data_IF_484732118133
#
_entry.id   IF_484732118133
#
_cell.length_a   1.000
_cell.length_b   1.000
_cell.length_c   1.000
_cell.angle_alpha   90.00
_cell.angle_beta   90.00
_cell.angle_gamma   90.00
#
_symmetry.space_group_name_H-M   'P 1'
#
loop_
_entity.id
_entity.type
_entity.pdbx_description
1 polymer ?
#
# COMPACT_ATOMS: atom_id res chain seq x y z
N UNK A 1 17.32 42.34 -9.71
CA UNK A 1 17.11 41.63 -10.97
C UNK A 1 15.79 41.50 -11.35
N UNK A 2 15.33 41.66 -12.47
CA UNK A 2 13.84 41.75 -13.46
C UNK A 2 13.34 40.27 -12.81
N UNK A 3 12.08 40.47 -12.62
CA UNK A 3 11.35 39.42 -12.49
C UNK A 3 11.16 38.37 -13.92
N UNK A 4 11.07 39.17 -14.99
CA UNK A 4 11.41 38.38 -16.44
C UNK A 4 12.59 37.38 -16.23
N UNK A 5 13.68 37.87 -15.66
CA UNK A 5 15.07 36.83 -15.75
C UNK A 5 14.90 35.57 -14.91
N UNK A 6 13.71 35.88 -14.17
CA UNK A 6 13.98 34.71 -12.84
C UNK A 6 12.27 33.87 -13.35
N UNK A 7 11.63 34.48 -14.50
CA UNK A 7 10.50 33.87 -15.06
C UNK A 7 10.99 32.63 -16.60
N UNK A 8 12.06 33.63 -17.52
CA UNK A 8 12.64 32.70 -18.12
C UNK A 8 13.32 31.48 -17.90
N UNK A 9 14.39 31.74 -16.88
CA UNK A 9 15.23 31.00 -16.47
C UNK A 9 14.74 29.43 -15.34
N UNK A 10 13.34 29.61 -15.02
CA UNK A 10 12.75 28.52 -14.26
C UNK A 10 11.82 27.87 -14.95
N UNK A 11 11.51 28.42 -16.45
CA UNK A 11 10.71 27.57 -17.34
C UNK A 11 11.20 26.28 -17.87
N UNK A 12 12.74 25.59 -18.36
CA UNK A 12 13.24 24.64 -18.35
C UNK A 12 13.32 23.82 -17.34
N UNK A 13 13.27 24.38 -16.28
CA UNK A 13 13.41 23.46 -15.01
C UNK A 13 12.14 23.24 -14.71
N UNK A 14 11.10 23.74 -14.76
CA UNK A 14 9.84 23.43 -14.24
C UNK A 14 9.26 22.24 -15.28
N UNK A 15 9.41 22.84 -16.40
CA UNK A 15 9.32 21.88 -17.41
C UNK A 15 9.91 20.55 -17.46
N UNK A 16 11.13 20.33 -17.52
CA UNK A 16 11.76 19.59 -16.80
C UNK A 16 11.34 18.68 -15.77
N UNK A 17 11.06 19.03 -14.88
CA UNK A 17 10.66 18.55 -13.58
C UNK A 17 9.11 17.67 -14.12
N UNK A 18 8.03 18.68 -14.74
CA UNK A 18 6.72 17.61 -15.13
C UNK A 18 6.97 16.40 -16.17
N UNK A 19 8.18 16.57 -16.45
CA UNK A 19 8.33 15.12 -17.60
C UNK A 19 9.12 14.32 -16.92
N UNK A 20 10.36 15.03 -16.06
CA UNK A 20 10.25 13.71 -14.90
C UNK A 20 9.41 13.09 -13.49
N UNK A 21 8.09 13.97 -13.28
CA UNK A 21 6.83 13.02 -12.34
C UNK A 21 6.27 12.74 -13.35
N UNK A 22 5.84 12.68 -14.89
CA UNK A 22 4.71 12.01 -15.50
C UNK A 22 6.22 10.58 -15.98
N UNK A 23 7.21 10.60 -16.31
CA UNK A 23 7.99 9.86 -16.58
C UNK A 23 8.06 8.69 -15.36
N UNK A 24 8.64 8.98 -14.01
CA UNK A 24 8.09 8.52 -13.04
C UNK A 24 7.08 7.51 -13.00
N UNK A 25 5.74 7.61 -13.11
CA UNK A 25 4.93 6.76 -13.26
C UNK A 25 5.04 5.44 -14.09
N UNK A 26 5.74 5.88 -15.30
CA UNK A 26 5.72 4.89 -16.44
C UNK A 26 6.86 3.97 -16.23
N UNK A 27 7.96 4.54 -15.24
CA UNK A 27 9.37 4.17 -14.47
C UNK A 27 8.98 3.12 -13.45
N UNK A 28 7.98 3.43 -12.52
CA UNK A 28 7.75 3.03 -11.71
C UNK A 28 6.35 1.80 -11.94
N UNK A 29 5.87 1.77 -13.31
CA UNK A 29 4.99 0.80 -13.80
C UNK A 29 6.07 -0.44 -14.41
N UNK A 30 6.67 0.19 -14.81
CA UNK A 30 7.78 -0.47 -15.64
C UNK A 30 8.65 -1.91 -14.37
N UNK A 31 9.13 -1.14 -13.70
CA UNK A 31 9.93 -1.81 -11.96
C UNK A 31 8.72 -2.73 -11.71
N UNK A 32 7.48 -2.65 -11.57
CA UNK A 32 6.49 -3.37 -10.96
C UNK A 32 6.04 -4.42 -11.39
N UNK A 33 6.37 -3.71 -12.95
CA UNK A 33 5.52 -5.30 -14.08
C UNK A 33 6.50 -6.09 -14.43
N UNK A 34 7.88 -5.62 -14.72
CA UNK A 34 8.71 -6.34 -15.07
C UNK A 34 10.63 -7.16 -14.01
N UNK A 35 10.17 -6.40 -12.68
CA UNK A 35 11.17 -6.74 -11.61
C UNK A 35 10.77 -6.91 -10.39
N UNK A 36 9.54 -6.64 -10.51
CA UNK A 36 9.01 -6.69 -8.93
C UNK A 36 7.60 -7.90 -8.71
N UNK A 37 7.27 -8.14 -10.42
CA UNK A 37 6.20 -9.54 -10.18
C UNK A 37 7.26 -10.29 -11.31
N UNK A 38 7.61 -11.23 -10.66
CA UNK A 38 8.58 -12.47 -11.51
C UNK A 38 7.14 -12.95 -12.35
N UNK A 39 7.43 -12.23 -14.02
CA UNK A 39 6.69 -12.97 -14.77
C UNK A 39 6.93 -14.89 -15.09
N UNK A 40 6.58 -15.48 -14.33
CA UNK A 40 7.03 -16.81 -15.01
C UNK A 40 5.77 -17.14 -15.93
N UNK A 41 6.84 -18.64 -16.74
CA UNK A 41 6.03 -19.18 -17.66
C UNK A 41 4.93 -19.95 -17.19
N UNK A 42 4.94 -20.92 -18.17
CA UNK A 42 3.76 -21.96 -17.85
C UNK A 42 4.28 -23.40 -17.22
N UNK A 43 5.79 -23.28 -17.34
CA UNK A 43 6.30 -24.36 -16.21
C UNK A 43 7.21 -23.47 -15.46
N UNK A 44 6.49 -22.61 -14.66
CA UNK A 44 6.96 -21.81 -13.76
C UNK A 44 8.36 -21.18 -13.59
N UNK A 45 8.77 -21.27 -15.06
CA UNK A 45 10.21 -20.35 -14.63
C UNK A 45 10.05 -18.72 -15.23
N UNK A 46 11.31 -17.82 -14.14
CA UNK A 46 11.37 -16.78 -14.93
C UNK A 46 11.63 -16.55 -16.55
N UNK A 47 10.55 -15.32 -17.41
CA UNK A 47 10.57 -15.47 -18.57
C UNK A 47 11.63 -14.31 -18.78
N UNK A 48 12.04 -13.49 -17.52
CA UNK A 48 13.19 -12.44 -17.92
C UNK A 48 14.48 -12.81 -17.21
N UNK A 49 14.43 -14.45 -16.88
CA UNK A 49 15.51 -14.79 -15.68
C UNK A 49 15.37 -14.23 -14.50
N UNK A 50 17.34 -14.78 -14.19
CA UNK A 50 17.45 -14.53 -12.77
C UNK A 50 17.64 -13.04 -12.45
N UNK A 51 17.63 -12.51 -13.08
CA UNK A 51 17.89 -10.97 -12.99
C UNK A 51 16.03 -10.77 -12.36
N UNK A 52 15.25 -10.82 -12.78
CA UNK A 52 13.46 -10.70 -12.41
C UNK A 52 13.52 -11.33 -10.94
N UNK A 53 13.77 -12.84 -11.19
CA UNK A 53 13.69 -13.36 -10.09
C UNK A 53 14.36 -13.20 -9.14
N UNK A 54 15.58 -12.36 -8.96
CA UNK A 54 16.45 -11.71 -8.09
C UNK A 54 15.53 -10.30 -7.52
N UNK A 55 15.44 -10.00 -8.62
CA UNK A 55 14.80 -8.57 -8.28
C UNK A 55 13.21 -8.70 -7.32
N UNK A 56 12.23 -9.91 -8.20
CA UNK A 56 11.32 -9.82 -6.80
C UNK A 56 11.32 -10.28 -5.98
N UNK A 57 12.71 -11.44 -5.68
CA UNK A 57 13.07 -11.83 -4.22
C UNK A 57 13.90 -10.86 -3.88
N UNK A 58 14.30 -9.88 -3.61
CA UNK A 58 14.77 -8.86 -3.27
C UNK A 58 13.82 -7.55 -3.22
N UNK A 59 12.81 -7.97 -3.75
CA UNK A 59 11.65 -6.58 -3.21
C UNK A 59 10.83 -7.55 -2.74
N UNK A 60 10.59 -8.23 -2.56
CA UNK A 60 9.93 -9.82 -1.57
C UNK A 60 10.87 -9.52 -0.01
N UNK A 61 12.26 -9.74 -0.09
CA UNK A 61 12.99 -9.80 0.92
C UNK A 61 13.64 -8.05 1.49
N UNK A 62 13.66 -7.35 0.68
CA UNK A 62 13.95 -5.24 1.06
C UNK A 62 12.94 -5.32 1.28
N UNK A 63 11.76 -4.93 0.65
CA UNK A 63 10.43 -4.36 0.59
C UNK A 63 9.17 -4.97 1.50
N UNK A 64 9.14 -6.07 1.42
CA UNK A 64 8.45 -7.13 2.40
C UNK A 64 9.82 -7.91 3.31
N UNK A 65 10.68 -7.69 3.61
CA UNK A 65 11.71 -8.52 3.99
C UNK A 65 13.09 -7.83 4.76
N UNK A 66 12.79 -6.25 4.25
CA UNK A 66 13.10 -5.01 6.04
C UNK A 66 11.49 -5.55 6.91
N UNK A 67 10.50 -6.15 6.19
CA UNK A 67 9.52 -6.69 7.43
C UNK A 67 10.06 -7.88 7.68
N UNK A 68 11.18 -8.38 7.97
CA UNK A 68 11.64 -10.06 7.75
C UNK A 68 10.61 -11.10 7.97
N UNK A 69 9.93 -11.60 7.00
CA UNK A 69 9.97 -13.51 7.04
C UNK A 69 9.01 -14.06 7.71
N UNK A 70 8.50 -15.13 7.27
CA UNK A 70 7.65 -15.85 7.81
C UNK A 70 7.12 -16.24 9.16
N UNK A 71 7.93 -15.58 9.89
CA UNK A 71 8.29 -15.36 11.50
C UNK A 71 7.89 -14.42 11.70
N UNK A 72 8.12 -12.92 11.48
CA UNK A 72 7.58 -11.82 12.14
C UNK A 72 6.72 -11.29 11.29
N UNK A 73 5.63 -11.92 10.25
CA UNK A 73 3.99 -11.99 10.28
C UNK A 73 3.19 -12.45 11.64
N UNK A 74 3.78 -13.07 12.67
CA UNK A 74 3.11 -13.60 13.51
C UNK A 74 3.91 -13.24 14.94
N UNK A 75 5.40 -13.28 14.74
CA UNK A 75 5.71 -12.24 15.92
C UNK A 75 6.30 -10.67 15.87
N UNK A 76 6.01 -10.14 16.87
CA UNK A 76 6.11 -8.67 17.54
C UNK A 76 6.15 -7.55 16.38
N UNK A 77 4.72 -6.72 17.19
CA UNK A 77 4.58 -5.46 16.94
C UNK A 77 5.47 -4.33 17.22
N UNK A 78 6.46 -4.76 18.95
CA UNK A 78 7.20 -4.23 18.95
C UNK A 78 8.93 -3.56 17.61
N UNK A 79 8.54 -4.33 16.68
CA UNK A 79 9.06 -3.69 15.64
C UNK A 79 8.62 -3.08 14.51
N UNK A 80 7.42 -2.54 14.67
CA UNK A 80 7.21 -0.67 13.76
C UNK A 80 7.83 0.01 14.21
N UNK A 81 9.51 -0.45 14.28
CA UNK A 81 10.06 0.55 14.62
C UNK A 81 11.84 0.56 13.42
N UNK A 82 11.45 -0.31 12.21
CA UNK A 82 11.69 -0.68 11.26
C UNK A 82 11.07 0.56 10.36
N UNK A 83 11.71 1.49 11.09
CA UNK A 83 11.43 2.92 9.59
C UNK A 83 11.72 2.43 8.47
N UNK A 84 11.16 2.87 7.59
CA UNK A 84 11.90 3.12 5.91
C UNK A 84 13.24 3.17 5.78
N UNK A 85 14.09 2.04 6.20
CA UNK A 85 15.46 1.85 5.61
C UNK A 85 15.64 1.98 4.35
N UNK A 86 15.32 3.42 3.84
CA UNK A 86 16.49 3.78 2.85
C UNK A 86 17.73 3.83 3.11
N UNK A 87 17.64 2.68 2.58
CA UNK A 87 19.61 1.90 2.52
C UNK A 87 19.84 3.10 1.61
N UNK A 88 20.76 4.21 2.08
CA UNK A 88 21.85 5.27 1.79
C UNK A 88 22.26 4.84 0.17
N UNK A 89 22.93 3.85 0.03
CA UNK A 89 22.86 3.20 -1.46
C UNK A 89 21.60 2.87 -2.36
N UNK A 90 20.63 2.38 -1.71
CA UNK A 90 20.15 2.44 -3.04
C UNK A 90 18.87 3.69 -3.15
N UNK A 91 19.03 4.39 -2.30
CA UNK A 91 18.59 5.88 -2.77
C UNK A 91 19.87 6.49 -3.57
N UNK A 92 21.12 6.65 -3.18
CA UNK A 92 21.81 7.04 -4.00
C UNK A 92 22.14 6.61 -5.23
N UNK A 93 21.71 5.23 -5.50
CA UNK A 93 21.36 4.54 -6.61
C UNK A 93 20.54 5.29 -7.77
N UNK A 94 19.50 5.25 -6.83
CA UNK A 94 18.10 5.67 -7.65
C UNK A 94 18.29 7.18 -8.05
N UNK A 95 18.77 8.20 -7.25
CA UNK A 95 19.34 9.30 -7.34
C UNK A 95 20.72 9.73 -8.74
N UNK A 96 21.12 8.62 -8.54
CA UNK A 96 22.22 8.33 -9.46
C UNK A 96 21.38 8.25 -11.29
N UNK A 97 20.71 7.42 -11.16
CA UNK A 97 19.78 6.60 -12.25
C UNK A 97 19.27 8.17 -12.79
N UNK A 98 18.57 8.56 -12.05
CA UNK A 98 17.55 10.01 -11.81
C UNK A 98 18.32 11.12 -12.66
N UNK A 99 19.48 11.00 -11.97
CA UNK A 99 20.80 12.08 -12.93
C UNK A 99 21.11 11.61 -14.05
N UNK A 100 21.15 10.37 -14.52
CA UNK A 100 21.59 9.55 -15.71
C UNK A 100 20.71 10.43 -16.70
N UNK A 101 19.46 10.00 -16.28
CA UNK A 101 18.14 9.72 -17.05
C UNK A 101 17.64 11.42 -17.03
N UNK A 102 18.04 12.19 -15.98
CA UNK A 102 17.85 14.21 -16.13
C UNK A 102 18.84 14.36 -17.32
N UNK A 103 20.51 14.07 -17.37
CA UNK A 103 21.31 14.49 -18.25
C UNK A 103 20.73 13.79 -19.62
N UNK A 104 20.60 12.83 -19.82
CA UNK A 104 20.03 12.56 -21.39
C UNK A 104 18.89 13.15 -21.68
N UNK A 105 17.77 13.28 -20.81
CA UNK A 105 16.28 13.94 -21.23
C UNK A 105 16.60 15.47 -21.43
N UNK A 106 17.75 16.47 -20.60
CA UNK A 106 18.31 17.31 -21.23
C UNK A 106 18.95 17.38 -22.47
N UNK A 107 19.91 16.41 -22.82
CA UNK A 107 20.69 16.25 -24.20
C UNK A 107 19.82 15.95 -25.30
N UNK A 108 18.48 15.85 -25.23
CA UNK A 108 17.72 15.22 -26.26
C UNK A 108 16.69 16.53 -26.68
N UNK A 109 16.36 17.11 -25.33
CA UNK A 109 15.73 18.40 -25.27
C UNK A 109 16.80 19.80 -25.60
N UNK A 110 18.14 19.54 -25.19
CA UNK A 110 18.64 21.00 -25.94
C UNK A 110 18.95 20.81 -27.66
N UNK A 111 19.10 19.47 -27.93
CA UNK A 111 19.52 18.68 -29.48
C UNK A 111 18.07 18.90 -30.12
N UNK A 112 17.08 19.01 -29.90
CA UNK A 112 15.67 19.77 -30.43
C UNK A 112 15.30 21.25 -30.30
N UNK A 113 15.71 21.83 -29.72
CA UNK A 113 15.04 23.43 -29.08
C UNK A 113 16.27 24.23 -29.61
N UNK A 114 17.62 23.36 -29.46
CA UNK A 114 19.12 24.96 -29.96
C UNK A 114 19.59 24.28 -30.88
N UNK A 115 18.90 24.79 -32.22
CA UNK A 115 20.09 24.34 -33.51
C UNK A 115 20.90 24.86 -33.41
N UNK A 116 21.21 26.25 -32.97
CA UNK A 116 21.90 27.53 -33.05
C UNK A 116 22.63 27.68 -31.92
N UNK A 117 22.72 27.56 -30.76
CA UNK A 117 23.54 27.84 -29.28
C UNK A 117 24.50 26.69 -29.15
N UNK A 118 25.80 27.13 -29.19
CA UNK A 118 26.67 26.15 -28.69
C UNK A 118 26.45 25.53 -27.11
N UNK A 119 27.00 24.41 -26.92
CA UNK A 119 26.55 23.95 -25.36
C UNK A 119 27.19 24.89 -24.50
N UNK A 120 26.27 25.95 -24.04
CA UNK A 120 26.58 26.21 -22.56
C UNK A 120 26.32 25.26 -21.75
N UNK A 121 27.68 25.00 -21.22
CA UNK A 121 28.07 23.55 -20.38
C UNK A 121 27.63 23.86 -19.18
N UNK A 122 26.57 25.19 -18.77
CA UNK A 122 26.29 25.68 -17.68
C UNK A 122 24.40 25.79 -16.97
N UNK A 123 23.86 25.17 -18.07
CA UNK A 123 22.10 24.53 -17.87
C UNK A 123 22.13 23.53 -17.74
N UNK A 124 22.30 23.40 -16.25
CA UNK A 124 22.00 22.24 -14.44
C UNK A 124 20.70 22.33 -14.73
N UNK A 125 19.72 23.12 -14.84
CA UNK A 125 18.00 23.57 -14.07
C UNK A 125 17.57 22.23 -14.84
N UNK A 126 17.26 21.72 -15.96
CA UNK A 126 17.04 20.47 -16.57
C UNK A 126 17.13 19.24 -15.89
N UNK A 127 18.28 18.92 -15.71
CA UNK A 127 19.00 17.79 -14.99
C UNK A 127 18.49 17.70 -13.60
N UNK A 128 18.52 18.53 -12.48
CA UNK A 128 18.19 19.01 -11.63
C UNK A 128 16.71 19.09 -11.06
N UNK A 129 15.85 19.92 -12.35
CA UNK A 129 14.55 19.26 -12.21
C UNK A 129 13.85 18.20 -12.21
N UNK A 130 14.92 16.84 -13.24
CA UNK A 130 14.48 16.01 -13.22
C UNK A 130 15.20 15.00 -11.83
N UNK A 131 16.25 15.40 -11.67
CA UNK A 131 16.09 14.74 -10.67
C UNK A 131 15.99 14.86 -9.15
N UNK A 132 14.65 16.38 -8.92
CA UNK A 132 14.34 16.53 -8.09
C UNK A 132 13.02 16.02 -7.80
N UNK A 133 12.48 15.60 -9.09
CA UNK A 133 11.09 15.05 -9.39
C UNK A 133 10.96 13.68 -9.04
N UNK A 134 12.25 12.98 -9.88
CA UNK A 134 12.75 11.20 -9.48
C UNK A 134 12.77 11.32 -7.75
N UNK A 135 13.57 12.09 -7.25
CA UNK A 135 13.66 11.72 -5.57
C UNK A 135 12.26 12.00 -4.90
N UNK A 136 11.33 12.91 -5.71
CA UNK A 136 10.26 13.42 -5.01
C UNK A 136 9.41 12.19 -5.25
N UNK A 137 9.37 11.26 -6.25
CA UNK A 137 8.35 10.32 -7.15
C UNK A 137 8.53 9.09 -5.72
N UNK A 138 10.49 8.94 -6.31
CA UNK A 138 10.47 7.57 -5.36
C UNK A 138 10.31 7.39 -4.15
N UNK A 139 10.87 8.64 -3.42
CA UNK A 139 10.31 9.38 -1.96
C UNK A 139 8.91 9.10 -1.37
N UNK A 140 8.57 9.54 -2.30
CA UNK A 140 6.75 9.37 -2.44
C UNK A 140 5.87 8.21 -2.19
N UNK A 141 6.55 7.39 -3.02
CA UNK A 141 6.23 6.04 -3.81
C UNK A 141 6.48 5.09 -2.28
N UNK A 142 7.84 5.13 -1.89
CA UNK A 142 8.40 4.33 -0.49
C UNK A 142 7.59 4.81 0.75
N UNK A 143 7.05 6.20 0.75
CA UNK A 143 6.46 6.61 1.95
C UNK A 143 5.18 6.31 2.11
N UNK A 144 4.21 6.39 0.65
CA UNK A 144 3.16 5.40 0.68
C UNK A 144 2.82 4.54 0.74
N UNK A 145 4.09 3.73 0.22
CA UNK A 145 3.64 2.48 0.11
C UNK A 145 3.98 1.60 1.49
N UNK A 146 5.46 2.42 2.37
CA UNK A 146 5.54 1.73 3.80
C UNK A 146 3.76 2.25 4.73
N UNK A 147 2.81 3.37 4.73
CA UNK A 147 1.95 3.44 5.64
C UNK A 147 1.12 2.59 4.94
N UNK A 148 0.67 2.50 3.30
CA UNK A 148 -0.03 1.25 3.51
C UNK A 148 -0.34 -0.19 4.10
N UNK A 149 1.54 -0.36 4.52
CA UNK A 149 1.79 -1.74 4.82
C UNK A 149 1.39 -1.59 6.41
N UNK A 150 1.86 -0.62 7.15
CA UNK A 150 1.49 0.05 8.15
C UNK A 150 0.10 -0.42 8.50
N UNK A 151 -0.88 0.86 8.37
CA UNK A 151 -2.22 0.86 8.39
C UNK A 151 -2.69 -0.79 8.03
N UNK A 152 -2.16 -1.27 7.25
CA UNK A 152 -2.51 -2.91 6.43
C UNK A 152 -2.41 -3.77 7.24
N UNK A 153 -1.20 -3.67 8.43
CA UNK A 153 -1.31 -4.79 9.72
C UNK A 153 -1.68 -3.87 10.47
N UNK A 154 -2.03 -3.42 11.02
CA UNK A 154 -3.16 -2.49 12.18
C UNK A 154 -4.84 -3.29 11.48
N UNK A 155 -5.44 -2.92 10.79
CA UNK A 155 -6.31 -3.38 9.62
C UNK A 155 -6.27 -4.97 9.94
N UNK A 156 -5.37 -5.37 9.73
CA UNK A 156 -4.91 -7.11 9.93
C UNK A 156 -5.20 -7.58 11.45
N UNK A 157 -5.16 -6.51 12.53
CA UNK A 157 -5.15 -7.31 13.83
C UNK A 157 -6.73 -6.89 14.19
N UNK A 158 -7.24 -5.64 13.58
CA UNK A 158 -8.18 -5.39 13.95
C UNK A 158 -9.44 -6.25 13.12
N UNK A 159 -9.08 -6.94 11.84
CA UNK A 159 -9.68 -7.89 11.78
C UNK A 159 -9.90 -9.41 11.99
N UNK A 160 -8.18 -9.52 12.66
CA UNK A 160 -8.21 -10.88 13.25
C UNK A 160 -9.38 -11.24 14.86
N UNK A 161 -9.00 -9.93 15.12
CA UNK A 161 -10.12 -9.44 16.92
C UNK A 161 -11.48 -9.92 16.36
N UNK A 162 -11.32 -9.13 15.78
CA UNK A 162 -13.27 -9.41 14.76
C UNK A 162 -13.60 -10.33 14.53
N UNK A 163 -12.62 -11.21 13.57
CA UNK A 163 -13.17 -12.74 13.18
C UNK A 163 -12.76 -13.69 14.65
N UNK A 164 -11.97 -13.50 15.40
CA UNK A 164 -11.98 -14.36 16.84
C UNK A 164 -13.80 -14.27 17.29
N UNK A 165 -13.96 -13.17 17.73
CA UNK A 165 -15.09 -12.45 18.61
C UNK A 165 -16.24 -12.54 18.08
N UNK A 166 -16.28 -12.77 16.60
CA UNK A 166 -17.60 -13.48 16.11
C UNK A 166 -17.76 -14.96 15.59
N UNK A 167 -16.53 -15.16 15.48
CA UNK A 167 -16.75 -16.81 14.99
C UNK A 167 -16.39 -17.48 16.56
N UNK A 168 -15.77 -17.24 17.43
CA UNK A 168 -15.02 -17.66 18.71
C UNK A 168 -14.21 -18.81 18.53
N UNK A 169 -14.38 -19.21 17.68
CA UNK A 169 -12.81 -20.16 16.90
C UNK A 169 -12.83 -19.68 15.16
N UNK A 170 -11.41 -18.77 14.71
CA UNK A 170 -11.61 -18.31 13.47
C UNK A 170 -11.73 -19.64 12.38
N UNK A 171 -12.28 -19.89 11.74
CA UNK A 171 -11.89 -20.77 10.44
C UNK A 171 -11.29 -19.43 9.30
N UNK A 172 -11.43 -18.58 9.04
CA UNK A 172 -10.46 -17.55 8.32
C UNK A 172 -11.74 -17.27 7.06
N UNK A 173 -12.95 -17.65 7.12
CA UNK A 173 -14.02 -17.65 6.40
C UNK A 173 -15.07 -16.39 6.82
N UNK A 174 -14.94 -15.70 8.00
CA UNK A 174 -15.42 -14.35 7.67
C UNK A 174 -14.98 -13.50 7.08
N UNK A 175 -15.55 -12.75 5.98
CA UNK A 175 -14.85 -11.78 4.99
C UNK A 175 -15.37 -10.61 5.34
N UNK A 176 -15.07 -9.36 5.73
CA UNK A 176 -15.30 -8.25 5.27
C UNK A 176 -14.44 -7.48 3.60
N UNK A 177 -15.37 -6.28 3.34
CA UNK A 177 -14.74 -6.14 2.35
C UNK A 177 -13.89 -4.92 2.68
N UNK A 178 -12.85 -4.43 1.79
CA UNK A 178 -11.75 -3.83 2.49
C UNK A 178 -12.16 -1.93 3.09
N UNK A 179 -13.42 -1.73 2.37
CA UNK A 179 -14.07 -0.44 2.60
C UNK A 179 -14.71 -0.40 4.15
N UNK A 180 -15.22 -1.29 4.35
CA UNK A 180 -15.91 -1.72 5.93
C UNK A 180 -14.81 -2.05 6.58
N UNK A 181 -13.87 -2.55 6.55
CA UNK A 181 -12.54 -3.09 7.51
C UNK A 181 -11.81 -1.82 7.43
N UNK A 182 -12.24 -0.52 6.52
CA UNK A 182 -10.98 0.53 6.88
C UNK A 182 -11.94 1.62 7.82
N UNK A 183 -13.62 1.25 7.48
CA UNK A 183 -14.09 2.44 8.73
C UNK A 183 -14.49 1.77 9.77
N UNK A 184 -14.89 0.30 9.42
CA UNK A 184 -14.48 -0.39 11.35
C UNK A 184 -12.86 0.17 11.49
N UNK A 185 -12.03 -0.19 11.30
CA UNK A 185 -11.21 0.26 11.92
C UNK A 185 -10.59 1.77 12.26
N UNK A 186 -11.26 2.66 11.25
CA UNK A 186 -11.02 4.24 11.61
C UNK A 186 -11.56 4.26 13.15
N UNK A 187 -13.07 4.21 13.30
CA UNK A 187 -13.77 3.80 14.12
C UNK A 187 -12.91 3.62 15.89
N UNK A 188 -12.97 2.31 15.31
CA UNK A 188 -11.87 1.64 16.85
C UNK A 188 -10.27 2.35 16.99
N UNK A 189 -9.62 3.06 15.78
CA UNK A 189 -8.32 3.83 16.46
C UNK A 189 -8.54 4.99 16.61
N UNK A 190 -9.53 6.01 16.47
CA UNK A 190 -10.15 6.87 16.84
C UNK A 190 -10.35 6.83 18.28
N UNK A 191 -11.30 5.55 18.55
CA UNK A 191 -11.68 5.12 20.11
C UNK A 191 -10.34 5.14 20.69
N UNK A 192 -9.33 4.57 20.10
CA UNK A 192 -8.01 4.25 20.87
C UNK A 192 -7.14 5.38 21.31
N UNK A 193 -7.08 6.39 20.28
CA UNK A 193 -6.50 7.86 19.84
C UNK A 193 -7.29 8.45 21.22
N UNK A 194 -8.88 8.86 21.30
CA UNK A 194 -9.16 9.09 22.05
C UNK A 194 -9.13 8.90 23.72
N UNK A 195 -9.11 7.62 24.20
CA UNK A 195 -8.99 6.82 25.81
C UNK A 195 -7.72 7.25 26.00
N UNK A 196 -6.40 7.39 24.93
CA UNK A 196 -5.19 7.51 25.20
C UNK A 196 -5.02 9.03 25.69
N UNK A 197 -5.91 10.16 24.92
CA UNK A 197 -5.55 11.43 25.01
C UNK A 197 -6.42 11.70 26.41
N UNK A 198 -7.41 11.39 27.00
CA UNK A 198 -8.34 11.36 28.06
C UNK A 198 -7.81 10.86 28.74
N UNK A 199 -7.35 9.99 29.32
CA UNK A 199 -7.02 9.44 30.05
C UNK A 199 -8.36 8.15 30.93
N UNK A 200 -9.20 8.44 29.96
CA UNK A 200 -10.28 8.18 30.72
C UNK A 200 -11.30 7.28 29.64
N UNK A 201 -12.25 5.84 29.82
CA UNK A 201 -13.01 5.82 28.67
C UNK A 201 -13.49 6.20 27.75
N UNK A 202 -13.53 6.60 26.72
CA UNK A 202 -13.92 7.22 25.83
C UNK A 202 -15.09 6.12 24.83
N UNK A 203 -16.12 6.82 24.99
CA UNK A 203 -17.34 6.05 24.48
C UNK A 203 -17.16 5.88 22.55
N UNK A 204 -17.14 4.43 22.21
CA UNK A 204 -16.86 4.04 20.98
C UNK A 204 -18.46 4.46 19.98
N UNK A 205 -17.99 5.34 18.93
CA UNK A 205 -19.14 5.73 18.36
C UNK A 205 -18.54 5.02 16.93
N UNK A 206 -19.64 3.94 16.44
CA UNK A 206 -19.93 4.05 15.30
C UNK A 206 -21.42 3.98 14.73
N UNK A 207 -20.84 4.55 13.58
CA UNK A 207 -22.17 4.78 12.41
C UNK A 207 -22.86 3.95 12.40
N UNK A 208 -24.87 3.87 12.50
CA UNK A 208 -25.50 3.01 12.21
C UNK A 208 -25.72 2.27 10.89
N UNK A 209 -25.61 3.09 10.16
CA UNK A 209 -25.56 2.23 8.69
C UNK A 209 -24.40 1.27 8.41
N UNK A 210 -22.79 1.94 9.08
CA UNK A 210 -21.89 1.48 9.07
C UNK A 210 -22.19 -0.52 10.04
N UNK A 211 -22.72 -0.48 11.25
CA UNK A 211 -23.58 -1.58 11.63
C UNK A 211 -24.02 -2.35 10.62
N UNK A 212 -25.18 -2.13 10.20
CA UNK A 212 -25.54 -2.49 9.10
C UNK A 212 -25.45 -3.38 8.01
N UNK A 213 -24.19 -2.40 7.48
CA UNK A 213 -23.56 -2.94 6.50
C UNK A 213 -22.47 -3.91 7.09
N UNK A 214 -21.96 -4.32 8.02
CA UNK A 214 -21.34 -5.21 8.48
C UNK A 214 -21.98 -6.24 8.72
N UNK A 215 -23.29 -6.04 9.57
CA UNK A 215 -23.92 -7.33 9.75
C UNK A 215 -24.93 -7.79 8.27
N UNK A 216 -25.03 -7.16 7.36
CA UNK A 216 -24.97 -7.65 5.83
C UNK A 216 -23.70 -8.57 5.41
N UNK A 217 -22.94 -8.20 5.17
CA UNK A 217 -21.50 -8.95 5.07
C UNK A 217 -21.45 -10.03 6.15
N UNK A 218 -21.47 -10.30 7.32
CA UNK A 218 -21.52 -11.67 8.22
C UNK A 218 -22.57 -12.93 7.56
N UNK A 219 -23.75 -11.78 7.48
CA UNK A 219 -24.97 -12.75 6.96
C UNK A 219 -25.17 -13.75 5.61
N UNK A 220 -23.96 -12.49 4.28
CA UNK A 220 -23.91 -13.03 3.28
C UNK A 220 -22.87 -14.31 3.58
N UNK A 221 -21.38 -13.62 4.59
CA UNK A 221 -20.74 -14.56 5.02
C UNK A 221 -21.27 -16.02 5.35
N UNK A 222 -22.71 -16.49 6.31
CA UNK A 222 -23.11 -17.25 6.85
C UNK A 222 -23.63 -18.29 6.21
N UNK A 223 -24.33 -17.56 5.01
CA UNK A 223 -24.54 -18.11 3.77
C UNK A 223 -23.94 -18.82 2.64
N UNK A 224 -22.90 -18.26 2.61
CA UNK A 224 -21.95 -18.83 1.70
C UNK A 224 -20.79 -19.83 2.11
N UNK A 225 -20.30 -19.10 3.34
CA UNK A 225 -19.16 -20.08 3.74
C UNK A 225 -19.27 -21.00 5.00
N UNK A 226 -20.84 -21.41 5.28
CA UNK A 226 -20.98 -22.19 6.76
C UNK A 226 -19.92 -21.46 8.12
N UNK A 227 -20.22 -20.26 7.86
CA UNK A 227 -19.68 -19.68 9.24
C UNK A 227 -20.18 -19.91 10.46
N UNK A 228 -19.78 -20.60 11.58
CA UNK A 228 -20.22 -20.93 12.94
C UNK A 228 -20.23 -19.11 13.40
N UNK A 229 -21.19 -18.24 13.43
CA UNK A 229 -21.74 -17.40 14.40
C UNK A 229 -21.70 -17.33 15.69
N UNK A 230 -21.03 -16.32 16.77
CA UNK A 230 -21.38 -16.29 18.33
C UNK A 230 -23.10 -15.50 17.92
N UNK A 231 -23.43 -15.88 18.76
CA UNK A 231 -25.13 -14.95 19.14
C UNK A 231 -24.79 -13.37 20.02
N UNK A 232 -23.69 -13.18 19.87
CA UNK A 232 -23.27 -11.80 20.60
C UNK A 232 -23.79 -10.48 19.45
N UNK A 233 -24.19 -9.44 20.01
CA UNK A 233 -24.30 -8.31 19.43
C UNK A 233 -23.45 -7.51 18.84
N UNK A 234 -23.20 -7.41 17.33
CA UNK A 234 -22.12 -6.91 17.28
C UNK A 234 -21.45 -5.25 17.45
N UNK A 235 -22.09 -4.81 18.63
CA UNK A 235 -21.97 -3.46 19.23
C UNK A 235 -21.13 -4.25 20.15
N UNK A 236 -21.53 -5.13 20.96
CA UNK A 236 -20.66 -5.64 22.06
C UNK A 236 -19.36 -6.09 21.91
N UNK A 237 -19.67 -6.97 20.40
CA UNK A 237 -17.95 -7.38 19.58
C UNK A 237 -17.23 -5.96 19.32
N UNK A 238 -17.79 -4.91 18.48
CA UNK A 238 -16.69 -4.09 18.28
C UNK A 238 -16.23 -3.36 19.86
N UNK A 239 -17.21 -3.06 20.62
CA UNK A 239 -16.55 -2.24 22.27
C UNK A 239 -15.70 -3.52 22.50
N UNK A 240 -15.79 -4.84 22.56
CA UNK A 240 -14.52 -5.82 23.05
C UNK A 240 -13.14 -5.56 22.09
N UNK A 241 -13.25 -5.30 20.54
CA UNK A 241 -12.58 -5.46 19.96
C UNK A 241 -11.61 -3.85 20.15
N UNK A 242 -12.37 -2.93 20.29
CA UNK A 242 -11.60 -1.65 20.52
C UNK A 242 -11.01 -1.59 22.08
N UNK A 243 -11.30 -2.13 23.18
CA UNK A 243 -10.78 -2.51 24.61
C UNK A 243 -9.62 -3.30 24.29
N UNK A 244 -9.55 -4.45 23.51
CA UNK A 244 -8.06 -4.73 23.53
C UNK A 244 -7.32 -4.01 22.49
N UNK A 245 -7.91 -3.36 21.48
CA UNK A 245 -6.97 -2.95 20.57
C UNK A 245 -6.36 -1.40 21.40
N UNK A 246 -7.20 -0.89 22.50
CA UNK A 246 -6.61 0.37 23.17
C UNK A 246 -5.58 -0.27 24.32
N UNK A 247 -5.65 -1.71 24.94
CA UNK A 247 -4.76 -2.05 25.75
C UNK A 247 -3.64 -2.75 25.23
N UNK A 248 -3.76 -3.35 24.22
CA UNK A 248 -2.62 -3.69 23.00
C UNK A 248 -1.61 -2.04 22.61
N UNK A 249 -2.68 -1.21 22.43
CA UNK A 249 -1.57 0.38 22.30
C UNK A 249 -1.30 0.73 23.34
N UNK A 250 -1.47 0.86 24.80
CA UNK A 250 -0.84 0.99 25.72
C UNK A 250 0.29 0.04 26.16
N UNK A 251 0.50 -1.17 25.61
CA UNK A 251 1.14 -1.95 26.03
C UNK A 251 2.69 -1.56 25.13
N UNK A 252 2.71 -1.12 23.83
CA UNK A 252 3.06 -0.99 22.75
C UNK A 252 3.88 0.29 23.51
N UNK A 253 3.13 1.73 23.87
CA UNK A 253 4.07 2.58 24.15
C UNK A 253 4.76 3.02 25.63
N UNK A 254 4.13 1.66 26.40
CA UNK A 254 4.68 1.47 27.59
C UNK A 254 6.12 0.58 27.48
N UNK A 255 5.97 0.38 26.74
CA UNK A 255 7.77 -0.51 26.22
C UNK A 255 8.29 0.39 25.66
N UNK A 256 8.15 1.55 24.77
CA UNK A 256 9.20 2.25 24.07
C UNK A 256 9.96 3.14 24.88
N UNK A 257 11.16 3.44 24.97
CA UNK A 257 12.08 4.37 24.99
C UNK A 257 11.88 5.74 24.72
N UNK A 258 12.01 7.07 25.27
CA UNK A 258 11.65 8.37 25.15
C UNK A 258 11.94 8.36 23.71
N UNK A 259 13.02 8.47 23.12
CA UNK A 259 13.09 8.39 21.73
C UNK A 259 12.37 7.76 20.57
N UNK A 260 12.09 6.52 20.79
CA UNK A 260 11.16 5.52 19.94
C UNK A 260 9.53 6.25 19.79
N UNK A 261 9.02 6.51 21.65
CA UNK A 261 7.94 7.22 21.82
C UNK A 261 7.51 8.22 21.00
N UNK A 262 8.48 9.29 20.54
CA UNK A 262 8.42 10.16 20.30
C UNK A 262 8.55 9.95 18.50
N UNK A 263 9.00 9.40 17.92
CA UNK A 263 8.71 8.68 16.53
C UNK A 263 7.65 8.29 16.73
N UNK A 264 7.09 6.89 17.36
CA UNK A 264 5.83 6.21 17.20
C UNK A 264 4.60 7.30 17.67
N UNK A 265 5.05 7.96 18.14
CA UNK A 265 3.95 9.46 18.13
C UNK A 265 3.57 10.19 16.80
N UNK A 266 5.15 10.61 16.59
CA UNK A 266 4.91 11.21 14.93
C UNK A 266 4.32 10.51 13.74
N UNK A 267 4.52 9.26 13.48
CA UNK A 267 4.19 7.94 12.94
C UNK A 267 2.78 8.19 12.99
N UNK A 268 1.94 7.59 14.25
CA UNK A 268 0.94 8.10 14.50
C UNK A 268 -0.08 9.12 14.03
N UNK A 269 0.11 10.31 14.07
CA UNK A 269 -0.13 11.28 13.47
C UNK A 269 -0.64 11.47 12.23
N UNK A 270 0.81 11.05 10.86
CA UNK A 270 1.03 10.34 10.12
C UNK A 270 -0.14 9.67 9.60
N UNK A 271 -0.20 8.70 10.07
CA UNK A 271 -0.72 7.35 9.86
C UNK A 271 -2.59 7.65 9.74
N UNK A 272 -2.91 8.46 11.02
CA UNK A 272 -4.16 9.92 11.05
C UNK A 272 -4.53 10.44 10.10
N UNK A 273 -3.20 10.99 9.36
CA UNK A 273 -3.31 12.20 8.29
C UNK A 273 -4.19 11.17 6.72
N UNK A 274 -3.13 10.48 7.17
CA UNK A 274 -3.32 8.99 5.63
C UNK A 274 -4.94 8.28 5.64
N UNK A 275 -4.87 7.65 6.68
CA UNK A 275 -6.51 6.86 6.86
C UNK A 275 -7.69 7.17 6.82
N UNK A 276 -7.64 8.45 7.74
CA UNK A 276 -9.09 9.24 8.03
C UNK A 276 -9.32 10.57 7.46
N UNK A 277 -8.49 11.13 6.93
CA UNK A 277 -8.83 12.80 6.67
C UNK A 277 -9.27 12.93 5.69
N UNK A 278 -10.43 13.92 5.86
CA UNK A 278 -11.47 14.62 4.43
C UNK A 278 -10.28 15.40 3.71
N UNK A 279 -8.99 15.99 3.82
CA UNK A 279 -7.83 16.19 3.81
C UNK A 279 -8.05 15.87 1.61
N UNK A 280 -7.15 17.13 1.06
CA UNK A 280 -6.63 15.93 -0.09
C UNK A 280 -5.71 15.08 -0.07
N UNK A 281 -4.79 15.15 0.41
CA UNK A 281 -3.62 14.10 1.19
C UNK A 281 -4.76 12.64 1.33
N UNK A 282 -5.25 13.00 2.23
CA UNK A 282 -5.56 11.76 2.87
C UNK A 282 -6.85 11.17 1.81
N UNK A 283 -7.63 11.33 0.95
CA UNK A 283 -8.47 11.30 0.07
C UNK A 283 -7.41 10.30 -1.33
N UNK A 284 -6.56 10.90 -1.55
CA UNK A 284 -5.41 10.55 -2.07
C UNK A 284 -4.70 9.34 -2.06
N UNK A 285 -4.50 9.33 -0.53
CA UNK A 285 -4.12 8.42 0.14
C UNK A 285 -4.75 6.93 0.23
N UNK A 286 -5.94 7.58 0.14
CA UNK A 286 -7.05 6.22 -0.05
C UNK A 286 -6.61 5.26 -1.37
N UNK A 287 -7.43 6.31 -2.01
CA UNK A 287 -7.51 6.11 -3.47
C UNK A 287 -6.03 4.82 -3.70
N UNK A 288 -4.66 5.72 -3.54
CA UNK A 288 -3.73 4.32 -4.08
C UNK A 288 -3.91 3.61 -2.85
N UNK A 289 -4.04 3.62 -2.02
CA UNK A 289 -4.15 2.60 -1.11
C UNK A 289 -5.02 1.60 -1.30
N UNK A 290 -6.28 1.75 -1.80
CA UNK A 290 -7.47 0.61 -2.55
C UNK A 290 -6.60 -0.08 -4.06
N UNK A 291 -6.38 0.95 -4.97
CA UNK A 291 -5.44 0.77 -5.94
C UNK A 291 -4.40 -0.22 -5.65
N UNK A 292 -3.64 -0.24 -5.10
CA UNK A 292 -2.32 -1.07 -4.60
C UNK A 292 -3.28 -1.63 -3.96
N UNK A 293 -3.75 -2.08 -3.37
CA UNK A 293 -4.88 -3.77 -2.62
C UNK A 293 -5.30 -3.81 -3.44
N UNK A 294 -5.71 -3.93 -5.08
CA UNK A 294 -6.19 -4.77 -6.37
C UNK A 294 -4.93 -5.40 -7.13
N UNK A 295 -4.38 -4.42 -7.04
CA UNK A 295 -2.70 -4.95 -7.50
C UNK A 295 -2.85 -5.90 -6.53
N UNK A 296 -2.29 -6.05 -5.65
CA UNK A 296 -1.85 -7.24 -4.77
C UNK A 296 -3.39 -8.29 -5.27
N UNK A 297 -4.41 -8.09 -5.49
CA UNK A 297 -5.44 -9.12 -5.93
C UNK A 297 -5.30 -9.80 -7.29
N UNK A 298 -4.31 -8.87 -8.50
CA UNK A 298 -4.53 -9.06 -9.83
C UNK A 298 -3.03 -8.32 -10.24
N UNK A 299 -1.54 -9.15 -9.76
CA UNK A 299 -0.61 -8.36 -10.19
C UNK A 299 -0.03 -7.98 -11.60
N UNK A 300 -0.80 -7.99 -12.49
CA UNK A 300 -0.76 -7.42 -13.77
C UNK A 300 -1.57 -5.99 -14.19
N UNK A 301 -2.14 -5.67 -12.70
CA UNK A 301 -3.49 -4.41 -13.17
C UNK A 301 -2.74 -3.50 -11.39
N UNK A 302 -2.92 -2.13 -11.83
CA UNK A 302 -2.74 -1.06 -10.54
C UNK A 302 -1.01 -0.80 -10.93
N UNK A 303 -0.41 -0.92 -11.10
CA UNK A 303 1.24 -1.34 -11.22
C UNK A 303 1.68 -0.22 -10.75
N UNK A 304 1.44 1.44 -10.50
CA UNK A 304 1.42 2.43 -10.44
C UNK A 304 0.77 2.62 -8.70
N UNK A 305 2.15 2.72 -7.62
CA UNK A 305 1.56 2.83 -6.10
C UNK A 305 1.64 4.67 -5.99
N UNK A 306 2.20 4.98 -6.91
CA UNK A 306 2.13 6.27 -6.58
C UNK A 306 2.11 7.40 -7.42
N UNK A 307 1.75 7.68 -8.60
CA UNK A 307 0.96 7.98 -9.64
C UNK A 307 0.42 7.03 -10.49
N UNK A 308 -0.74 6.86 -11.07
CA UNK A 308 -1.46 6.13 -11.79
C UNK A 308 -1.28 6.44 -13.13
N UNK A 309 -0.32 7.30 -13.70
CA UNK A 309 -0.81 7.46 -15.15
C UNK A 309 -0.63 6.29 -16.13
N UNK A 310 0.58 5.72 -15.97
CA UNK A 310 0.92 4.87 -16.86
C UNK A 310 0.52 3.11 -17.24
N UNK A 311 -0.76 3.37 -15.62
CA UNK A 311 -1.86 2.50 -15.78
C UNK A 311 -3.03 2.86 -16.56
N UNK A 312 -3.28 3.97 -16.48
CA UNK A 312 -4.20 4.73 -17.43
C UNK A 312 -4.01 4.36 -18.94
N UNK A 313 -2.42 5.07 -19.04
CA UNK A 313 -2.17 5.05 -20.60
C UNK A 313 -2.01 3.61 -21.46
N UNK A 314 -1.64 2.40 -20.65
CA UNK A 314 -1.12 1.12 -20.80
C UNK A 314 -2.19 0.02 -20.51
N UNK A 315 -3.49 0.78 -20.15
CA UNK A 315 -4.82 -0.12 -20.08
C UNK A 315 -4.41 -1.43 -18.74
N UNK A 316 -3.43 -0.99 -17.84
CA UNK A 316 -3.96 -1.78 -16.59
C UNK A 316 -4.86 -1.13 -15.64
N UNK A 317 -4.99 -0.10 -15.44
CA UNK A 317 -5.82 0.63 -14.67
C UNK A 317 -7.16 -0.08 -14.18
N UNK A 318 -7.45 -0.34 -13.13
CA UNK A 318 -8.67 -0.99 -12.73
C UNK A 318 -9.34 -0.07 -11.57
N UNK A 319 -10.58 0.31 -11.68
CA UNK A 319 -11.56 0.84 -10.62
C UNK A 319 -11.11 0.39 -9.59
N UNK A 320 -10.72 1.35 -8.63
CA UNK A 320 -9.92 1.06 -7.41
C UNK A 320 -11.22 2.06 -6.19
N UNK A 321 -12.25 2.34 -6.82
CA UNK A 321 -13.77 3.34 -6.08
C UNK A 321 -14.04 2.39 -5.35
N UNK A 322 -14.55 2.92 -3.75
CA UNK A 322 -14.99 2.05 -2.68
C UNK A 322 -16.53 1.30 -3.31
N UNK A 323 -17.37 1.81 -4.41
CA UNK A 323 -18.11 1.12 -4.95
C UNK A 323 -18.00 0.17 -5.50
N UNK A 324 -16.78 -0.27 -6.42
CA UNK A 324 -16.35 -1.06 -6.74
C UNK A 324 -15.71 -2.33 -5.83
N UNK A 325 -14.98 -1.80 -5.15
CA UNK A 325 -14.29 -2.71 -3.94
C UNK A 325 -15.87 -3.59 -3.12
N UNK A 326 -16.65 -2.97 -2.51
CA UNK A 326 -18.01 -3.14 -2.21
C UNK A 326 -18.58 -4.38 -3.11
N UNK A 327 -19.02 -3.99 -4.21
CA UNK A 327 -19.32 -4.66 -5.23
C UNK A 327 -18.81 -5.80 -5.55
N UNK A 328 -17.96 -6.17 -5.46
CA UNK A 328 -16.73 -6.97 -5.82
C UNK A 328 -16.33 -7.68 -5.12
N UNK A 329 -17.12 -7.46 -3.37
CA UNK A 329 -16.51 -8.09 -2.70
C UNK A 329 -14.96 -8.72 -1.81
N UNK A 330 -13.95 -7.67 -2.38
CA UNK A 330 -12.52 -7.69 -2.65
C UNK A 330 -12.79 -7.65 -1.01
N UNK A 331 -12.02 -9.21 -0.71
CA UNK A 331 -11.65 -9.06 1.42
C UNK A 331 -10.17 -8.88 1.22
N UNK A 332 -9.87 -7.93 2.12
CA UNK A 332 -8.59 -8.14 2.71
C UNK A 332 -7.92 -9.34 3.31
N UNK A 333 -7.06 -9.66 2.23
CA UNK A 333 -6.31 -11.00 2.81
C UNK A 333 -4.85 -10.26 2.47
N UNK A 334 -4.05 -10.01 3.23
CA UNK A 334 -2.77 -9.51 3.30
C UNK A 334 -2.18 -10.88 2.59
N UNK A 335 -1.07 -10.99 1.15
CA UNK A 335 -0.89 -12.52 0.69
C UNK A 335 0.14 -13.30 1.84
N UNK A 336 1.23 -12.63 2.65
CA UNK A 336 1.55 -13.28 3.66
C UNK A 336 0.75 -13.69 4.72
N UNK A 337 -0.18 -13.19 5.18
CA UNK A 337 -0.91 -13.69 6.18
C UNK A 337 -0.62 -15.39 6.34
N UNK A 338 -0.82 -15.89 7.64
CA UNK A 338 -1.03 -16.90 7.42
C UNK A 338 -2.31 -17.78 7.30
N UNK A 339 -3.10 -16.68 7.12
CA UNK A 339 -4.27 -17.32 6.79
C UNK A 339 -4.70 -17.78 5.40
N UNK A 340 -3.64 -16.74 4.35
CA UNK A 340 -3.62 -16.85 3.12
C UNK A 340 -2.74 -18.50 2.72
N UNK A 341 -2.45 -18.91 3.60
CA UNK A 341 -1.75 -20.44 3.21
C UNK A 341 -2.63 -21.38 2.88
N UNK A 342 -3.42 -21.40 4.06
CA UNK A 342 -4.21 -22.55 4.26
C UNK A 342 -5.73 -21.87 3.10
N UNK A 343 -5.81 -20.43 2.75
CA UNK A 343 -6.35 -20.61 1.98
C UNK A 343 -6.15 -20.57 0.25
N UNK A 344 -4.59 -20.18 0.21
CA UNK A 344 -3.90 -20.57 -1.42
C UNK A 344 -4.08 -21.90 -1.35
N UNK A 345 -3.89 -22.63 -0.66
CA UNK A 345 -4.11 -24.56 -1.00
C UNK A 345 -5.87 -24.50 -0.95
N UNK A 346 -6.52 -24.15 -0.69
CA UNK A 346 -8.19 -24.54 -0.65
C UNK A 346 -8.30 -23.94 -1.97
N UNK A 347 -8.18 -22.69 -2.04
CA UNK A 347 -8.04 -21.91 -3.26
C UNK A 347 -7.26 -22.84 -4.58
N UNK A 348 -6.21 -23.49 -4.57
CA UNK A 348 -5.52 -23.96 -5.29
C UNK A 348 -5.92 -25.49 -5.77
N UNK A 349 -7.08 -26.50 -4.01
CA UNK A 349 -7.52 -27.43 -4.91
C UNK A 349 -8.81 -27.37 -5.49
N UNK A 350 -9.63 -25.62 -5.06
CA UNK A 350 -10.79 -25.74 -6.04
C UNK A 350 -10.43 -25.26 -7.71
N UNK A 351 -9.46 -24.57 -7.96
CA UNK A 351 -8.58 -24.39 -9.27
C UNK A 351 -8.69 -25.72 -10.38
N UNK A 352 -7.77 -26.17 -9.37
CA UNK A 352 -7.38 -27.51 -9.88
C UNK A 352 -8.65 -28.80 -10.03
N UNK A 353 -10.02 -28.65 -9.42
CA UNK A 353 -10.86 -29.01 -9.45
C UNK A 353 -11.77 -28.90 -10.28
N UNK A 354 -11.62 -27.69 -10.51
CA UNK A 354 -12.53 -26.83 -11.67
C UNK A 354 -11.72 -27.39 -12.97
N UNK A 355 -10.60 -27.21 -13.27
CA UNK A 355 -10.04 -27.62 -14.33
C UNK A 355 -10.25 -28.86 -14.97
N UNK A 356 -10.02 -29.81 -13.47
CA UNK A 356 -10.88 -31.20 -13.93
C UNK A 356 -12.13 -31.64 -14.25
N UNK A 357 -12.78 -30.60 -13.90
CA UNK A 357 -14.56 -30.74 -14.36
C UNK A 357 -14.69 -30.13 -15.91
N UNK A 358 -13.56 -29.37 -15.91
CA UNK A 358 -13.98 -28.19 -17.44
C UNK A 358 -13.07 -28.85 -18.81
N UNK A 359 -12.25 -29.94 -18.48
CA UNK A 359 -11.33 -30.48 -19.58
C UNK A 359 -10.46 -29.42 -20.14
N UNK A 360 -10.79 -27.70 -19.54
CA UNK A 360 -9.74 -26.93 -19.51
C UNK A 360 -8.21 -27.02 -18.99
N UNK A 361 -7.51 -27.63 -19.53
CA UNK A 361 -6.09 -27.47 -19.07
C UNK A 361 -5.19 -25.87 -19.23
N UNK A 362 -5.39 -24.68 -18.29
CA UNK A 362 -4.79 -23.82 -18.73
C UNK A 362 -3.15 -24.09 -19.53
N UNK A 363 -3.50 -23.37 -20.85
CA UNK A 363 -2.42 -24.00 -21.96
C UNK A 363 -0.63 -23.30 -21.00
#
# INVERSE_FOLDING_TARGET
MPLEFLIDGATPGLISFGIGATSMSYIEWLVHKLMLHDIQDKEGKSKLGPISKNSTHSHHDIHHGAYRGNQHYYQDITNEDEVIHFSKKYVAIIESMAGLAGLAVNRVYTQFTMTDHGLNSGDITGPLGFMLAATIGYAGYEISHHYMHVIGKRRLAINNELGDAIQGTRDGNLRLSKPVLDQIGNAIEDYVDENIQQGHPAKLTVPQDLIGTVNEQIEINRQRQDVNLLDTPLEEVLVYVAEKMFKREQEIRDSLDKKDAAKYWLDRKVQKLFRGSETPIGKYFRFIDNHHFLHHGDFNSNLNVFIPLADLDLGTFKDSSVERLNRDQKYWLCPNSPDTEKFREKYERKQQARQAKTGYAPA
#
